data_IF_121788142649
#
_entry.id   IF_121788142649
#
_cell.length_a   1.000
_cell.length_b   1.000
_cell.length_c   1.000
_cell.angle_alpha   90.00
_cell.angle_beta   90.00
_cell.angle_gamma   90.00
#
_symmetry.space_group_name_H-M   'P 1'
#
loop_
_entity.id
_entity.type
_entity.pdbx_description
1 polymer ?
#
# COMPACT_ATOMS: atom_id res chain seq x y z
N UNK A 1 -21.57 -0.66 6.08
CA UNK A 1 -20.60 -1.80 6.74
C UNK A 1 -19.49 -1.77 6.22
N UNK A 2 -18.58 -1.82 5.01
CA UNK A 2 -17.95 -2.22 4.23
C UNK A 2 -16.76 -1.15 4.90
N UNK A 3 -17.08 0.53 4.76
CA UNK A 3 -16.26 0.93 5.41
C UNK A 3 -15.52 1.04 6.70
N UNK A 4 -16.32 0.25 7.68
CA UNK A 4 -16.05 -0.10 9.19
C UNK A 4 -14.84 -1.43 8.86
N UNK A 5 -15.36 -2.26 8.22
CA UNK A 5 -14.22 -3.43 8.05
C UNK A 5 -13.11 -2.66 7.65
N UNK A 6 -12.96 -1.80 6.46
CA UNK A 6 -11.85 -1.08 6.12
C UNK A 6 -10.94 -0.85 7.16
N UNK A 7 -11.74 0.08 8.10
CA UNK A 7 -10.91 0.80 9.01
C UNK A 7 -10.58 0.03 10.51
N UNK A 8 -11.08 -0.77 10.41
CA UNK A 8 -10.53 -1.72 11.17
C UNK A 8 -9.33 -2.26 10.66
N UNK A 9 -9.16 -3.15 9.50
CA UNK A 9 -8.24 -3.54 8.77
C UNK A 9 -6.83 -2.75 9.13
N UNK A 10 -7.40 -1.19 8.22
CA UNK A 10 -6.44 -0.12 8.28
C UNK A 10 -6.10 -0.33 9.93
N UNK A 11 -6.66 -0.02 10.89
CA UNK A 11 -6.19 -0.20 12.60
C UNK A 11 -5.51 -1.57 12.99
N UNK A 12 -6.13 -2.57 11.89
CA UNK A 12 -4.77 -3.53 12.47
C UNK A 12 -3.31 -3.58 11.93
N UNK A 13 -3.33 -3.28 10.75
CA UNK A 13 -2.08 -3.03 9.54
C UNK A 13 -0.97 -1.73 10.60
N UNK A 14 -1.83 -0.86 10.88
CA UNK A 14 -1.00 0.07 11.80
C UNK A 14 -0.36 -0.51 13.09
N UNK A 15 -0.92 -1.53 13.70
CA UNK A 15 -0.02 -1.69 14.90
C UNK A 15 1.10 -3.00 14.55
N UNK A 16 0.16 -4.30 13.58
CA UNK A 16 0.91 -4.99 13.25
C UNK A 16 2.61 -4.54 12.82
N UNK A 17 3.58 -5.90 12.86
CA UNK A 17 5.14 -5.65 12.87
C UNK A 17 4.94 -5.62 11.06
N UNK A 18 5.99 -4.33 10.20
CA UNK A 18 5.90 -4.41 8.84
C UNK A 18 5.97 -5.51 7.93
N UNK A 19 7.21 -6.14 8.48
CA UNK A 19 7.77 -7.41 7.71
C UNK A 19 6.45 -8.39 8.24
N UNK A 20 5.84 -8.54 9.23
CA UNK A 20 4.69 -9.72 9.28
C UNK A 20 3.06 -9.36 8.08
N UNK A 21 3.16 -8.19 8.16
CA UNK A 21 1.99 -7.62 7.20
C UNK A 21 2.62 -7.10 5.66
N UNK A 22 4.08 -7.03 5.37
CA UNK A 22 4.27 -7.44 3.98
C UNK A 22 4.14 -8.53 3.10
N UNK A 23 4.05 -9.82 3.60
CA UNK A 23 3.23 -10.79 2.57
C UNK A 23 1.90 -10.56 2.56
N UNK A 24 1.12 -10.41 3.50
CA UNK A 24 -0.42 -10.17 3.26
C UNK A 24 -0.62 -9.42 2.23
N UNK A 25 0.25 -8.24 2.41
CA UNK A 25 -0.27 -7.27 1.49
C UNK A 25 0.41 -7.60 0.00
N UNK A 26 1.61 -8.04 -0.01
CA UNK A 26 2.19 -8.47 -1.18
C UNK A 26 1.01 -9.79 -2.04
N UNK A 27 0.08 -10.20 -1.33
CA UNK A 27 -0.78 -11.16 -1.76
C UNK A 27 -2.05 -10.81 -2.22
N UNK A 28 -2.17 -9.68 -2.33
CA UNK A 28 -3.23 -8.53 -2.17
C UNK A 28 -3.71 -8.26 -4.20
N UNK A 29 -4.30 -7.88 -4.68
CA UNK A 29 -4.48 -7.37 -5.98
C UNK A 29 -3.61 -5.87 -5.14
N UNK A 30 -2.78 -5.73 -6.81
CA UNK A 30 -1.98 -4.46 -6.59
C UNK A 30 -2.71 -2.94 -6.58
N UNK A 31 -3.99 -2.75 -7.01
CA UNK A 31 -4.39 -1.41 -6.55
C UNK A 31 -5.50 -1.38 -5.41
N UNK A 32 -5.56 -2.49 -5.00
CA UNK A 32 -5.99 -2.73 -3.31
C UNK A 32 -5.32 -2.63 -2.26
N UNK A 33 -4.05 -2.81 -2.76
CA UNK A 33 -2.56 -3.14 -1.86
C UNK A 33 -2.37 -1.56 -1.73
N UNK A 34 -2.25 -0.66 -2.91
CA UNK A 34 -1.89 0.81 -3.16
C UNK A 34 -3.30 1.06 -2.29
N UNK A 35 -4.14 1.31 -2.68
CA UNK A 35 -5.45 2.15 -1.53
C UNK A 35 -5.41 1.67 -0.08
N UNK A 36 -4.49 0.41 0.39
CA UNK A 36 -4.44 0.68 2.02
C UNK A 36 -3.21 1.77 2.08
N UNK A 37 -1.94 1.00 1.26
CA UNK A 37 -0.84 2.04 1.65
C UNK A 37 -1.62 3.33 1.66
N UNK A 38 -2.47 3.81 0.86
CA UNK A 38 -2.59 5.10 0.51
C UNK A 38 -3.18 5.84 2.29
N UNK A 39 -3.68 4.83 2.68
CA UNK A 39 -4.65 4.99 4.31
C UNK A 39 -3.99 4.70 5.26
N UNK A 40 -3.03 4.16 5.52
CA UNK A 40 -2.14 4.29 7.05
C UNK A 40 -0.72 5.16 6.40
N UNK A 41 -0.05 5.19 7.59
CA UNK A 41 1.07 6.19 7.91
C UNK A 41 1.71 6.20 6.81
N UNK A 42 2.35 6.82 6.27
CA UNK A 42 3.82 7.06 4.92
C UNK A 42 4.70 6.07 5.40
N UNK A 43 5.44 6.57 6.92
CA UNK A 43 6.53 5.30 7.32
C UNK A 43 6.25 4.19 7.39
N UNK A 44 4.74 3.80 7.95
CA UNK A 44 4.59 2.29 8.12
C UNK A 44 4.27 1.79 6.73
N UNK A 45 3.99 2.94 5.35
CA UNK A 45 4.01 2.20 4.12
C UNK A 45 4.80 1.87 3.38
N UNK A 46 6.42 2.64 4.04
CA UNK A 46 7.68 2.83 3.45
C UNK A 46 8.38 1.55 3.94
N UNK A 47 7.95 1.43 4.88
CA UNK A 47 8.27 0.19 5.80
C UNK A 47 8.18 -1.54 5.42
N UNK A 48 6.66 -1.29 5.27
CA UNK A 48 5.98 -2.52 4.40
C UNK A 48 6.45 -2.31 3.05
N UNK A 49 6.54 -1.48 2.38
CA UNK A 49 7.07 -1.80 0.73
C UNK A 49 8.84 -2.27 0.76
N UNK A 50 9.69 -1.96 1.71
CA UNK A 50 10.52 -2.20 1.58
C UNK A 50 10.77 -4.05 2.61
N UNK A 51 9.74 -4.66 2.98
CA UNK A 51 9.71 -5.78 3.64
C UNK A 51 9.06 -6.89 2.31
N UNK A 52 8.71 -5.93 1.32
CA UNK A 52 8.32 -7.03 0.32
C UNK A 52 8.97 -7.58 -0.85
N UNK A 53 8.81 -8.46 -1.57
CA UNK A 53 9.49 -8.61 -3.22
C UNK A 53 9.38 -7.43 -3.58
N UNK A 54 10.66 -7.21 -4.09
CA UNK A 54 10.88 -5.85 -4.84
C UNK A 54 9.65 -5.52 -6.54
N UNK A 55 9.34 -7.02 -7.03
CA UNK A 55 8.94 -6.58 -8.04
C UNK A 55 7.19 -6.47 -7.65
N UNK A 56 6.84 -6.74 -6.56
CA UNK A 56 5.20 -6.36 -6.02
C UNK A 56 4.94 -5.68 -5.59
N UNK A 57 6.17 -5.08 -4.80
CA UNK A 57 6.61 -3.68 -4.42
C UNK A 57 6.48 -2.64 -5.92
N UNK A 58 7.37 -2.55 -6.99
CA UNK A 58 7.07 -1.85 -7.94
C UNK A 58 5.78 -1.65 -8.62
N UNK A 59 4.77 -3.22 -9.09
CA UNK A 59 3.70 -3.09 -9.33
C UNK A 59 2.63 -2.07 -8.55
N UNK A 60 2.70 -1.91 -7.29
CA UNK A 60 1.79 -1.79 -6.17
C UNK A 60 2.08 -0.14 -6.63
N UNK A 61 3.74 0.55 -6.35
CA UNK A 61 3.88 2.01 -6.30
C UNK A 61 3.63 2.48 -7.76
N UNK A 62 3.56 1.71 -8.96
CA UNK A 62 2.62 2.02 -9.83
C UNK A 62 1.31 2.35 -10.03
N UNK A 63 0.50 1.89 -9.18
CA UNK A 63 -0.87 1.82 -9.01
C UNK A 63 -1.11 3.37 -8.16
N UNK A 64 0.14 3.61 -7.05
CA UNK A 64 -0.36 4.89 -6.21
C UNK A 64 0.54 6.00 -7.17
N UNK A 65 1.19 6.36 -8.25
CA UNK A 65 1.80 7.12 -9.19
C UNK A 65 0.35 7.43 -10.13
N UNK A 66 -0.35 6.68 -10.22
CA UNK A 66 -0.71 6.72 -11.55
C UNK A 66 -2.53 7.27 -10.69
N UNK A 67 -2.52 7.14 -9.87
CA UNK A 67 -3.73 8.04 -8.83
C UNK A 67 -2.91 9.15 -8.59
N UNK A 68 -1.87 9.31 -8.54
CA UNK A 68 -1.10 10.93 -8.77
C UNK A 68 -1.31 12.11 -10.09
N UNK A 69 -2.79 12.97 -10.26
CA UNK A 69 -2.62 13.26 -11.58
C UNK A 69 -1.24 14.10 -12.25
N UNK A 70 -0.84 14.64 -10.85
CA UNK A 70 0.49 15.67 -10.94
C UNK A 70 1.76 14.86 -12.22
N UNK A 71 2.08 13.27 -11.64
CA UNK A 71 3.14 12.42 -11.85
C UNK A 71 3.13 12.10 -13.22
N UNK A 72 2.57 11.91 -13.69
CA UNK A 72 2.31 11.15 -15.26
C UNK A 72 3.02 13.07 -16.14
N UNK A 73 2.05 13.87 -16.05
CA UNK A 73 2.39 15.34 -16.21
C UNK A 73 3.63 15.49 -16.58
N UNK A 74 4.74 14.74 -15.81
CA UNK A 74 5.98 15.44 -15.51
C UNK A 74 7.35 15.23 -16.84
N UNK A 75 6.96 13.59 -16.66
CA UNK A 75 7.74 12.90 -17.55
C UNK A 75 7.52 13.22 -19.13
N UNK A 76 6.84 13.90 -19.52
CA UNK A 76 6.75 14.15 -20.77
C UNK A 76 7.67 15.31 -21.70
#
# INVERSE_FOLDING_TARGET
EEKRKLEKLIKSIEKAPADEIAPAIENLPPKLAAEILLRIKERKAGEILTNMNPKKASEIIKYILERNPNFNARID
#
